data_IF_066113105694
#
_entry.id   IF_066113105694
#
_cell.length_a   1.000
_cell.length_b   1.000
_cell.length_c   1.000
_cell.angle_alpha   90.00
_cell.angle_beta   90.00
_cell.angle_gamma   90.00
#
_symmetry.space_group_name_H-M   'P 1'
#
loop_
_entity.id
_entity.type
_entity.pdbx_description
1 polymer ?
#
# COMPACT_ATOMS: atom_id res chain seq x y z
N UNK A 1 84.88 -14.25 10.57
CA UNK A 1 84.95 -16.00 10.36
C UNK A 1 84.43 -16.92 11.46
N UNK A 2 83.37 -17.57 11.14
CA UNK A 2 82.48 -18.16 12.28
C UNK A 2 81.57 -17.06 12.88
N UNK A 3 79.86 -17.49 13.03
CA UNK A 3 79.09 -18.72 12.61
C UNK A 3 77.63 -18.16 13.85
N UNK A 4 76.55 -17.87 13.09
CA UNK A 4 75.73 -19.15 13.37
C UNK A 4 73.82 -18.87 12.88
N UNK A 5 73.17 -19.44 12.63
CA UNK A 5 72.06 -19.47 12.24
C UNK A 5 71.30 -20.08 13.23
N UNK A 6 69.66 -20.36 13.41
CA UNK A 6 68.62 -20.20 12.51
C UNK A 6 67.24 -20.49 12.92
N UNK A 7 66.42 -20.27 11.70
CA UNK A 7 64.73 -20.29 11.69
C UNK A 7 64.15 -19.06 12.21
N UNK A 8 62.51 -19.19 11.36
CA UNK A 8 61.57 -19.74 11.78
C UNK A 8 60.32 -19.09 10.41
N UNK A 9 59.78 -20.60 9.66
CA UNK A 9 58.87 -20.70 9.34
C UNK A 9 57.66 -20.07 8.28
N UNK A 10 57.04 -20.71 7.17
CA UNK A 10 56.31 -21.20 6.27
C UNK A 10 55.08 -19.92 6.88
N UNK A 11 54.57 -19.53 5.86
CA UNK A 11 52.74 -20.11 4.79
C UNK A 11 52.32 -19.01 3.86
N UNK A 12 52.20 -19.42 2.89
CA UNK A 12 51.53 -19.21 1.70
C UNK A 12 50.10 -18.87 2.21
N UNK A 13 49.93 -17.34 1.06
CA UNK A 13 48.50 -17.12 1.20
C UNK A 13 48.46 -17.07 -0.68
N UNK A 14 47.09 -17.63 -0.70
CA UNK A 14 46.85 -17.87 -2.29
C UNK A 14 45.49 -16.46 -2.39
N UNK A 15 45.09 -16.21 -3.57
CA UNK A 15 44.17 -14.49 -3.84
C UNK A 15 43.67 -14.56 -3.12
N UNK A 16 42.53 -13.90 -2.52
CA UNK A 16 41.07 -13.37 -2.35
C UNK A 16 40.75 -12.65 -3.67
N UNK A 17 40.02 -13.65 -4.43
CA UNK A 17 38.38 -13.25 -5.65
C UNK A 17 37.66 -13.16 -4.77
N UNK A 18 37.56 -11.54 -4.55
CA UNK A 18 36.17 -11.25 -3.78
C UNK A 18 34.73 -11.53 -5.10
N UNK A 19 34.34 -12.19 -4.91
CA UNK A 19 32.81 -12.88 -5.36
C UNK A 19 31.93 -11.85 -4.93
N UNK A 20 31.11 -10.46 -5.91
CA UNK A 20 29.68 -10.13 -5.23
C UNK A 20 28.72 -10.61 -5.65
N UNK A 21 28.29 -11.54 -4.62
CA UNK A 21 26.89 -12.52 -4.82
C UNK A 21 25.53 -10.65 -4.84
N UNK A 22 25.48 -10.86 -5.59
CA UNK A 22 24.30 -9.83 -6.18
C UNK A 22 23.08 -10.61 -6.03
N UNK A 23 22.68 -10.21 -4.27
CA UNK A 23 21.43 -10.97 -3.87
C UNK A 23 19.92 -10.18 -4.83
N UNK A 24 19.84 -10.23 -5.36
CA UNK A 24 18.32 -9.99 -6.06
C UNK A 24 17.54 -9.38 -5.08
N UNK A 25 17.64 -8.06 -5.27
CA UNK A 25 16.13 -7.32 -5.28
C UNK A 25 15.08 -7.62 -5.57
N UNK A 26 14.43 -8.86 -5.28
CA UNK A 26 13.01 -8.39 -5.84
C UNK A 26 12.10 -7.45 -5.13
N UNK A 27 12.14 -6.63 -6.09
CA UNK A 27 11.09 -5.42 -6.26
C UNK A 27 9.99 -5.86 -6.81
N UNK A 28 9.47 -5.85 -5.57
CA UNK A 28 7.53 -6.53 -5.00
C UNK A 28 7.06 -5.89 -6.46
N UNK A 29 7.14 -5.67 -7.44
CA UNK A 29 6.29 -4.99 -8.04
C UNK A 29 4.97 -4.88 -7.64
N UNK A 30 4.18 -5.43 -7.29
CA UNK A 30 2.76 -5.72 -6.50
C UNK A 30 2.13 -4.22 -6.34
N UNK A 31 2.84 -3.45 -5.66
CA UNK A 31 2.47 -2.63 -4.95
C UNK A 31 2.25 -1.28 -5.54
N UNK A 32 2.24 -1.28 -6.99
CA UNK A 32 2.06 0.19 -7.32
C UNK A 32 0.66 0.33 -8.49
N UNK A 33 -0.11 -0.72 -7.84
CA UNK A 33 -1.79 -0.31 -8.61
C UNK A 33 -1.82 1.48 -7.82
N UNK A 34 -1.40 1.94 -8.79
CA UNK A 34 -1.54 3.57 -8.11
C UNK A 34 -2.81 4.12 -7.69
N UNK A 35 -3.13 5.01 -6.58
CA UNK A 35 -4.25 5.25 -5.94
C UNK A 35 -5.19 5.70 -6.41
N UNK A 36 -4.96 6.23 -7.54
CA UNK A 36 -6.17 6.62 -8.63
C UNK A 36 -6.94 5.59 -8.89
N UNK A 37 -6.21 4.11 -9.45
CA UNK A 37 -6.97 2.96 -9.86
C UNK A 37 -7.77 2.50 -9.00
N UNK A 38 -7.81 2.72 -7.62
CA UNK A 38 -8.82 1.78 -6.84
C UNK A 38 -9.50 2.93 -5.92
N UNK A 39 -9.63 4.32 -6.88
CA UNK A 39 -10.92 5.70 -6.26
C UNK A 39 -12.04 5.63 -7.81
N UNK A 40 -12.88 5.35 -7.30
CA UNK A 40 -14.29 6.05 -8.44
C UNK A 40 -14.57 7.59 -7.66
N UNK A 41 -14.78 8.34 -8.29
CA UNK A 41 -15.32 9.70 -8.01
C UNK A 41 -16.93 9.68 -8.59
N UNK A 42 -17.66 9.97 -7.36
CA UNK A 42 -19.40 10.14 -8.25
C UNK A 42 -19.47 11.40 -8.31
N UNK A 43 -19.32 12.33 -9.11
CA UNK A 43 -19.23 13.50 -9.52
C UNK A 43 -17.82 14.47 -8.73
N UNK A 44 -17.70 15.75 -9.06
CA UNK A 44 -16.99 16.42 -8.35
C UNK A 44 -16.39 16.72 -6.76
N UNK A 45 -15.39 16.58 -6.23
CA UNK A 45 -15.35 16.74 -4.79
C UNK A 45 -14.22 17.77 -4.53
N UNK A 46 -14.89 18.82 -4.74
CA UNK A 46 -13.66 20.17 -4.60
C UNK A 46 -12.57 20.08 -3.66
N UNK A 47 -13.43 19.61 -2.05
CA UNK A 47 -13.01 19.99 -0.46
C UNK A 47 -12.80 18.76 -0.40
N UNK A 48 -12.83 17.31 -0.79
CA UNK A 48 -12.60 16.09 -0.34
C UNK A 48 -11.39 15.49 -0.95
N UNK A 49 -10.19 14.84 -0.79
CA UNK A 49 -9.04 14.56 -0.80
C UNK A 49 -8.80 13.31 -0.74
N UNK A 50 -8.39 12.04 -1.36
CA UNK A 50 -7.86 10.68 -0.57
C UNK A 50 -6.44 11.50 -0.17
N UNK A 51 -5.98 11.64 0.72
CA UNK A 51 -5.00 12.13 1.01
C UNK A 51 -3.82 10.46 1.12
N UNK A 52 -4.26 9.60 1.30
CA UNK A 52 -3.81 8.09 1.50
C UNK A 52 -4.17 6.97 1.41
N UNK A 53 -3.67 5.75 0.86
CA UNK A 53 -4.37 4.89 0.97
C UNK A 53 -2.94 3.70 1.01
N UNK A 54 -3.43 2.50 2.19
CA UNK A 54 -2.64 1.86 2.43
C UNK A 54 -3.70 -0.06 2.10
N UNK A 55 -2.84 -0.35 1.31
CA UNK A 55 -3.36 -2.44 1.94
C UNK A 55 -2.87 -2.73 1.88
N UNK A 56 -3.29 -3.81 2.75
CA UNK A 56 -2.36 -5.21 3.90
C UNK A 56 -3.30 -6.40 3.20
N UNK A 57 -2.01 -7.29 3.51
CA UNK A 57 -2.94 -8.95 3.16
C UNK A 57 -2.59 -9.42 4.68
N UNK A 58 -3.96 -9.61 5.27
CA UNK A 58 -4.04 -10.77 6.91
C UNK A 58 -4.74 -11.31 6.43
N UNK A 59 -3.89 -13.24 7.19
CA UNK A 59 -4.92 -14.11 6.68
C UNK A 59 -5.74 -14.64 5.83
N UNK A 60 -4.71 -13.95 4.19
CA UNK A 60 -5.40 -14.28 2.81
C UNK A 60 -6.44 -13.31 2.83
N UNK A 61 -6.92 -11.93 3.69
CA UNK A 61 -8.05 -10.93 3.32
C UNK A 61 -7.15 -9.63 3.29
N UNK A 62 -7.62 -9.20 1.93
CA UNK A 62 -7.00 -7.41 1.90
C UNK A 62 -7.97 -6.57 3.37
N UNK A 63 -6.94 -6.12 4.18
CA UNK A 63 -6.99 -4.91 5.03
C UNK A 63 -6.87 -3.84 3.97
N UNK A 64 -7.97 -2.49 4.22
CA UNK A 64 -7.84 -1.66 3.26
C UNK A 64 -7.58 -0.10 4.43
N UNK A 65 -7.27 0.76 4.16
CA UNK A 65 -6.77 1.92 5.11
C UNK A 65 -7.08 3.26 3.66
N UNK A 66 -8.15 4.22 3.80
CA UNK A 66 -7.80 5.23 2.92
C UNK A 66 -8.38 6.15 3.87
N UNK A 67 -7.32 7.45 3.91
CA UNK A 67 -7.44 8.31 4.45
C UNK A 67 -8.01 9.78 3.69
N UNK A 68 -9.31 10.13 3.88
CA UNK A 68 -10.23 11.23 3.19
C UNK A 68 -9.37 12.63 4.33
N UNK A 69 -8.83 13.20 3.69
CA UNK A 69 -8.80 14.79 4.01
C UNK A 69 -9.91 15.94 3.70
N UNK A 70 -10.42 16.59 4.59
CA UNK A 70 -11.22 17.99 3.85
C UNK A 70 -10.04 18.72 4.04
N UNK A 71 -10.66 20.09 2.98
CA UNK A 71 -9.79 20.89 2.86
C UNK A 71 -10.48 22.53 2.56
N UNK A 72 -11.79 22.39 3.57
CA UNK A 72 -12.19 23.10 3.66
C UNK A 72 -12.45 23.41 4.71
N UNK A 73 -12.52 24.76 5.38
CA UNK A 73 -12.83 25.27 6.47
C UNK A 73 -14.49 24.70 7.10
N UNK A 74 -14.99 24.61 6.19
CA UNK A 74 -16.60 23.88 6.81
C UNK A 74 -16.80 22.28 6.46
N UNK A 75 -17.14 21.79 7.48
CA UNK A 75 -18.17 20.36 7.34
C UNK A 75 -18.13 19.86 6.09
N UNK A 76 -17.63 18.64 5.58
CA UNK A 76 -18.00 18.11 4.51
C UNK A 76 -18.73 16.55 4.98
N UNK A 77 -20.24 16.26 3.93
CA UNK A 77 -20.42 14.99 3.90
C UNK A 77 -19.88 13.87 2.93
N UNK A 78 -19.53 13.21 3.06
CA UNK A 78 -18.88 11.96 2.34
C UNK A 78 -19.87 10.67 2.39
N UNK A 79 -20.39 10.14 1.40
CA UNK A 79 -20.70 8.88 1.32
C UNK A 79 -19.40 8.06 0.38
N UNK A 80 -19.80 7.04 0.78
CA UNK A 80 -18.57 5.90 0.14
C UNK A 80 -19.40 4.62 0.86
N UNK A 81 -18.37 3.81 -0.52
CA UNK A 81 -18.81 2.61 -0.50
C UNK A 81 -17.43 1.36 -1.00
N UNK A 82 -17.06 0.09 -0.80
CA UNK A 82 -16.57 -0.80 -1.78
C UNK A 82 -16.89 -1.39 -2.64
N UNK A 83 -16.62 -1.82 -3.35
CA UNK A 83 -16.62 -3.10 -4.92
C UNK A 83 -15.61 -3.49 -4.24
N UNK A 84 -15.83 -4.80 -3.92
CA UNK A 84 -14.90 -6.04 -3.63
C UNK A 84 -14.39 -7.04 -5.11
N UNK A 85 -13.35 -6.87 -6.14
CA UNK A 85 -13.12 -7.52 -7.55
C UNK A 85 -12.16 -8.71 -6.79
N UNK A 86 -12.49 -9.54 -7.59
CA UNK A 86 -11.42 -10.56 -8.09
C UNK A 86 -10.03 -9.91 -8.97
N UNK A 87 -8.95 -11.04 -9.04
CA UNK A 87 -7.87 -10.27 -10.03
C UNK A 87 -7.87 -9.95 -11.55
N UNK A 88 -9.27 -10.31 -12.05
CA UNK A 88 -9.75 -10.38 -13.64
C UNK A 88 -10.74 -8.99 -13.32
N UNK A 89 -10.95 -8.13 -12.11
CA UNK A 89 -11.96 -6.87 -11.85
C UNK A 89 -13.33 -7.52 -11.94
N UNK A 90 -13.62 -8.06 -11.73
CA UNK A 90 -15.33 -9.14 -11.46
C UNK A 90 -15.73 -8.93 -10.35
N UNK A 91 -16.69 -8.25 -9.75
CA UNK A 91 -17.51 -8.18 -8.65
C UNK A 91 -17.27 -9.81 -7.82
N UNK A 92 -16.92 -9.90 -6.82
CA UNK A 92 -17.02 -10.99 -6.12
C UNK A 92 -17.66 -11.06 -4.66
N UNK A 93 -18.79 -9.77 -4.98
CA UNK A 93 -19.29 -9.76 -3.21
C UNK A 93 -20.35 -8.82 -4.16
N UNK A 94 -21.49 -8.43 -2.67
CA UNK A 94 -23.12 -8.05 -3.32
C UNK A 94 -22.46 -6.64 -3.01
N UNK A 95 -23.12 -5.30 -3.46
CA UNK A 95 -23.26 -3.92 -3.74
C UNK A 95 -23.36 -3.63 -2.34
N UNK A 96 -22.04 -3.09 -1.40
CA UNK A 96 -22.39 -2.00 -0.60
C UNK A 96 -23.45 -0.93 -0.38
N UNK A 97 -24.19 -1.29 0.78
CA UNK A 97 -24.66 -0.01 0.61
C UNK A 97 -24.18 2.00 0.97
N UNK A 98 -24.30 2.71 0.80
CA UNK A 98 -23.36 4.01 0.90
C UNK A 98 -23.67 4.26 2.35
N UNK A 99 -22.51 4.46 2.46
CA UNK A 99 -22.18 4.66 4.17
C UNK A 99 -21.66 6.08 4.35
N UNK A 100 -22.50 6.63 5.18
CA UNK A 100 -22.37 8.09 5.50
C UNK A 100 -21.05 8.86 6.41
N UNK A 101 -20.19 9.86 6.18
CA UNK A 101 -19.32 10.11 7.03
C UNK A 101 -19.19 11.59 6.75
N UNK A 102 -19.42 12.08 8.00
CA UNK A 102 -19.50 13.79 8.72
C UNK A 102 -18.01 14.19 8.74
N UNK A 103 -17.32 14.80 7.54
CA UNK A 103 -15.80 15.13 7.95
C UNK A 103 -15.62 17.08 8.44
N UNK A 104 -15.50 17.35 9.61
CA UNK A 104 -15.27 18.26 10.27
C UNK A 104 -14.44 19.08 9.59
N UNK A 105 -14.21 20.52 9.02
CA UNK A 105 -13.44 21.82 8.55
C UNK A 105 -11.97 21.07 8.75
N UNK A 106 -10.64 20.81 8.14
CA UNK A 106 -9.86 20.91 7.77
C UNK A 106 -9.29 19.57 8.32
N UNK A 107 -10.41 18.33 8.74
CA UNK A 107 -9.97 17.29 9.16
C UNK A 107 -9.67 16.13 8.73
N UNK A 108 -8.84 15.57 8.96
CA UNK A 108 -8.78 13.92 8.38
C UNK A 108 -9.19 12.94 9.18
N UNK A 109 -10.04 11.48 8.42
CA UNK A 109 -10.69 10.45 8.68
C UNK A 109 -10.04 9.78 8.24
N UNK A 110 -9.98 8.66 8.85
CA UNK A 110 -9.40 7.46 8.58
C UNK A 110 -10.31 6.30 8.32
N UNK A 111 -10.71 5.75 6.99
CA UNK A 111 -11.70 4.45 6.44
C UNK A 111 -10.74 3.26 6.88
N UNK A 112 -11.49 2.36 7.50
CA UNK A 112 -10.53 1.16 7.27
C UNK A 112 -11.23 0.16 7.58
N UNK A 113 -11.38 -0.77 6.70
CA UNK A 113 -12.04 -2.05 6.38
C UNK A 113 -11.59 -3.42 6.04
N UNK A 114 -11.98 -4.52 5.98
CA UNK A 114 -11.37 -5.47 5.72
C UNK A 114 -12.27 -6.35 4.36
N UNK A 115 -11.78 -6.82 3.62
CA UNK A 115 -12.38 -7.60 2.26
C UNK A 115 -13.16 -8.69 3.29
N UNK A 116 -14.24 -8.94 2.39
CA UNK A 116 -15.54 -9.54 3.18
C UNK A 116 -15.23 -11.46 2.55
N UNK A 117 -14.77 -11.87 1.52
CA UNK A 117 -14.51 -12.79 1.05
C UNK A 117 -12.91 -13.03 0.67
N UNK A 118 -12.33 -14.27 0.64
CA UNK A 118 -11.12 -14.64 0.33
C UNK A 118 -11.11 -14.42 -0.97
N UNK A 119 -11.95 -14.48 -1.92
CA UNK A 119 -12.00 -13.87 -3.25
C UNK A 119 -11.96 -13.06 -4.22
N UNK A 120 -12.08 -11.35 -2.81
CA UNK A 120 -11.59 -10.31 -3.37
C UNK A 120 -10.03 -10.06 -2.88
N UNK A 121 -9.57 -10.10 -4.32
CA UNK A 121 -8.12 -9.78 -4.04
C UNK A 121 -7.77 -8.44 -4.61
N UNK A 122 -9.06 -7.73 -5.33
CA UNK A 122 -8.77 -6.32 -5.48
C UNK A 122 -10.19 -5.42 -4.84
N UNK A 123 -10.21 -4.58 -5.42
CA UNK A 123 -11.47 -3.66 -4.57
C UNK A 123 -11.06 -2.06 -5.62
N UNK A 124 -12.59 -1.26 -5.05
CA UNK A 124 -12.21 -0.29 -5.55
C UNK A 124 -13.52 0.46 -4.42
N UNK A 125 -12.68 2.17 -4.04
CA UNK A 125 -13.32 2.94 -3.22
C UNK A 125 -14.43 3.80 -3.93
N UNK A 126 -15.65 3.56 -4.16
CA UNK A 126 -16.40 4.81 -4.84
C UNK A 126 -16.93 5.73 -3.64
N UNK A 127 -17.07 6.87 -4.37
CA UNK A 127 -17.00 7.90 -3.29
C UNK A 127 -17.78 9.15 -3.91
N UNK A 128 -18.62 10.12 -2.85
CA UNK A 128 -19.67 11.05 -3.89
C UNK A 128 -19.88 12.27 -2.35
N UNK A 129 -19.42 13.09 -2.82
CA UNK A 129 -20.14 14.19 -1.71
C UNK A 129 -21.32 15.06 -2.83
N UNK A 130 -22.67 15.10 -2.22
CA UNK A 130 -23.37 16.14 -3.17
C UNK A 130 -23.91 17.06 -3.14
N UNK A 131 -22.91 17.69 -2.21
CA UNK A 131 -22.60 18.95 -1.64
C UNK A 131 -21.17 20.04 -2.00
N UNK A 132 -20.58 19.08 -2.94
CA UNK A 132 -19.49 19.81 -3.33
C UNK A 132 -19.73 20.15 -4.86
#
# INVERSE_FOLDING_TARGET
>A
MKSLSPYILLKGIVPVISLLLAFGLSVNEAGAQSMASKIEKLGEMTYLEVADLRIAQRNGLLNVQVEIKNTSNSNEQLYYRFKWLDSSGFSVWNDEPWKPLLIYGKQKQLITTVAPTLQATDFRVVLQSPNN
#
